data_IF_792271382121
#
_entry.id   IF_792271382121
#
_cell.length_a   1.000
_cell.length_b   1.000
_cell.length_c   1.000
_cell.angle_alpha   90.00
_cell.angle_beta   90.00
_cell.angle_gamma   90.00
#
_symmetry.space_group_name_H-M   'P 1'
#
loop_
_entity.id
_entity.type
_entity.pdbx_description
1 polymer ?
#
# COMPACT_ATOMS: atom_id res chain seq x y z
N UNK A 1 10.00 20.38 41.64
CA UNK A 1 10.70 21.81 40.18
C UNK A 1 11.73 20.40 40.08
N UNK A 2 12.11 19.97 39.12
CA UNK A 2 13.31 19.43 38.28
C UNK A 2 12.84 18.35 37.21
N UNK A 3 12.77 18.86 35.67
CA UNK A 3 13.19 18.87 34.78
C UNK A 3 13.65 19.69 33.66
N UNK A 4 13.54 20.91 33.99
CA UNK A 4 13.71 21.69 32.58
C UNK A 4 15.61 22.08 32.41
N UNK A 5 16.52 21.01 33.21
CA UNK A 5 17.79 20.78 33.22
C UNK A 5 18.41 19.92 32.02
N UNK A 6 17.45 19.08 31.05
CA UNK A 6 17.81 18.15 30.23
C UNK A 6 17.47 18.53 28.75
N UNK A 7 16.53 19.34 28.84
CA UNK A 7 16.48 20.52 27.04
C UNK A 7 17.49 20.95 26.46
N UNK A 8 18.04 22.18 28.08
CA UNK A 8 18.57 23.68 27.93
C UNK A 8 20.28 22.69 27.87
N UNK A 9 20.19 21.55 28.02
CA UNK A 9 21.90 21.15 27.76
C UNK A 9 22.25 20.32 26.60
N UNK A 10 20.68 19.75 25.98
CA UNK A 10 20.64 19.43 25.00
C UNK A 10 20.88 20.31 23.71
N UNK A 11 20.05 21.41 23.36
CA UNK A 11 20.07 22.68 22.82
C UNK A 11 21.47 22.98 22.36
N UNK A 12 22.46 23.07 23.70
CA UNK A 12 23.87 23.88 23.95
C UNK A 12 24.54 23.14 22.90
N UNK A 13 24.44 21.47 22.98
CA UNK A 13 25.47 20.30 22.75
C UNK A 13 24.68 20.49 21.09
N UNK A 14 23.73 20.88 20.32
CA UNK A 14 23.08 21.02 18.84
C UNK A 14 23.89 22.09 18.28
N UNK A 15 23.18 23.39 19.18
CA UNK A 15 24.52 24.50 18.84
C UNK A 15 25.98 24.03 18.30
N UNK A 16 26.82 23.60 19.24
CA UNK A 16 28.04 23.49 19.16
C UNK A 16 28.32 22.36 17.94
N UNK A 17 27.34 21.42 17.63
CA UNK A 17 27.72 20.57 16.26
C UNK A 17 26.75 21.18 15.22
N UNK A 18 26.37 22.43 15.71
CA UNK A 18 25.66 22.59 13.96
C UNK A 18 24.42 22.24 13.19
N UNK A 19 24.01 21.23 14.26
CA UNK A 19 22.81 20.36 13.91
C UNK A 19 22.20 20.53 14.62
N UNK A 20 20.25 20.69 14.03
CA UNK A 20 19.22 20.69 14.98
C UNK A 20 18.88 19.81 15.67
N UNK A 21 18.27 20.35 16.78
CA UNK A 21 18.29 19.79 17.78
C UNK A 21 17.29 18.64 17.96
N UNK A 22 16.45 18.95 16.51
CA UNK A 22 15.95 17.32 16.39
C UNK A 22 16.59 16.20 16.13
N UNK A 23 18.02 16.22 15.46
CA UNK A 23 18.83 15.23 15.22
C UNK A 23 19.00 14.23 16.48
N UNK A 24 18.84 14.56 17.58
CA UNK A 24 19.10 13.73 18.78
C UNK A 24 17.99 12.78 19.31
N UNK A 25 16.74 13.46 18.38
CA UNK A 25 15.67 12.74 18.80
C UNK A 25 15.16 11.75 17.69
N UNK A 26 15.79 11.44 16.98
CA UNK A 26 15.70 10.37 16.17
C UNK A 26 15.70 8.91 16.84
N UNK A 27 14.78 8.88 16.56
CA UNK A 27 14.42 7.36 17.44
C UNK A 27 14.34 7.50 19.12
N UNK A 28 14.15 8.67 19.31
CA UNK A 28 13.93 8.34 20.89
C UNK A 28 12.38 8.94 21.42
N UNK A 29 11.35 9.93 20.40
CA UNK A 29 9.68 9.68 20.80
C UNK A 29 10.09 8.44 20.05
N UNK A 30 9.21 7.93 20.57
CA UNK A 30 8.68 6.37 20.10
C UNK A 30 7.88 7.13 18.92
N UNK A 31 8.23 5.78 17.83
CA UNK A 31 7.20 5.64 16.42
C UNK A 31 6.43 7.20 16.24
N UNK A 32 7.06 7.62 15.34
CA UNK A 32 5.95 8.79 14.22
C UNK A 32 4.84 7.93 14.31
N UNK A 33 4.14 7.06 14.72
CA UNK A 33 3.54 5.94 14.85
C UNK A 33 2.84 5.70 13.08
N UNK A 34 2.39 6.45 11.86
CA UNK A 34 2.81 6.22 10.79
C UNK A 34 3.82 6.88 9.78
N UNK A 35 5.56 6.62 10.09
CA UNK A 35 6.28 7.07 9.73
C UNK A 35 7.51 6.16 9.36
N UNK A 36 7.67 5.46 11.09
CA UNK A 36 8.32 4.48 10.26
C UNK A 36 7.59 3.22 9.74
N UNK A 37 6.39 2.95 9.88
CA UNK A 37 5.59 1.70 8.88
C UNK A 37 5.53 1.91 7.27
N UNK A 38 5.55 3.79 7.28
CA UNK A 38 5.39 4.14 5.93
C UNK A 38 6.89 3.79 5.03
N UNK A 39 8.40 4.05 5.94
CA UNK A 39 9.40 4.24 5.25
C UNK A 39 9.74 2.87 5.16
N UNK A 40 9.06 1.74 6.15
CA UNK A 40 9.66 0.26 5.80
C UNK A 40 9.26 -0.50 4.89
N UNK A 41 7.78 -0.02 4.30
CA UNK A 41 6.93 -0.29 2.91
C UNK A 41 7.63 0.39 1.78
N UNK A 42 8.58 1.65 1.66
CA UNK A 42 9.08 2.28 0.62
C UNK A 42 10.19 1.50 0.57
N UNK A 43 11.17 0.38 1.53
CA UNK A 43 12.30 -0.19 1.28
C UNK A 43 12.02 -1.31 0.17
N UNK A 44 10.71 -1.57 0.22
CA UNK A 44 10.66 -2.81 -1.23
C UNK A 44 9.98 -1.60 -2.81
N UNK A 45 10.84 -2.00 -3.19
CA UNK A 45 11.44 -1.26 -4.81
C UNK A 45 9.74 -1.47 -5.46
N UNK A 46 8.54 -2.44 -4.98
CA UNK A 46 7.51 -2.46 -6.15
C UNK A 46 6.71 -0.96 -5.39
N UNK A 47 6.92 -0.86 -3.98
CA UNK A 47 5.70 0.10 -3.83
C UNK A 47 6.76 1.54 -3.72
N UNK A 48 8.37 1.64 -3.94
CA UNK A 48 8.62 2.77 -4.20
C UNK A 48 8.28 3.13 -5.63
N UNK A 49 8.30 2.62 -6.63
CA UNK A 49 7.48 2.80 -8.12
C UNK A 49 6.34 2.77 -8.10
N UNK A 50 5.12 2.32 -7.39
CA UNK A 50 4.01 2.74 -7.11
C UNK A 50 3.50 4.05 -6.86
N UNK A 51 4.73 4.38 -5.75
CA UNK A 51 4.17 5.91 -5.50
C UNK A 51 4.73 6.67 -6.31
N UNK A 52 5.93 6.88 -6.77
CA UNK A 52 6.51 7.83 -7.58
C UNK A 52 5.38 7.78 -9.12
N UNK A 53 4.65 6.80 -9.20
CA UNK A 53 4.02 6.41 -10.86
C UNK A 53 2.39 7.48 -10.19
N UNK A 54 2.21 7.08 -8.99
CA UNK A 54 1.24 7.27 -8.53
C UNK A 54 1.26 8.97 -8.16
N UNK A 55 2.32 9.31 -7.70
CA UNK A 55 2.54 10.87 -7.56
C UNK A 55 2.62 11.85 -8.91
N UNK A 56 2.72 11.38 -10.04
CA UNK A 56 2.76 11.63 -11.41
C UNK A 56 1.39 11.97 -11.79
N UNK A 57 0.62 11.35 -11.60
CA UNK A 57 -0.94 11.70 -12.03
C UNK A 57 -1.09 12.65 -11.62
N UNK A 58 -1.27 13.69 -12.38
CA UNK A 58 -1.83 15.10 -12.32
C UNK A 58 -3.16 15.35 -11.80
N UNK A 59 -4.11 14.73 -12.76
CA UNK A 59 -5.48 15.16 -12.86
C UNK A 59 -6.45 13.54 -11.45
N UNK A 60 -6.46 14.60 -10.42
CA UNK A 60 -7.88 13.68 -9.75
C UNK A 60 -7.97 13.04 -9.88
N UNK A 61 -9.76 12.85 -10.92
CA UNK A 61 -10.19 11.74 -11.51
C UNK A 61 -9.63 10.55 -11.49
N UNK A 62 -8.38 9.97 -12.51
CA UNK A 62 -7.69 9.02 -12.46
C UNK A 62 -6.81 8.96 -11.58
N UNK A 63 -6.45 9.73 -10.49
CA UNK A 63 -5.67 9.07 -9.09
C UNK A 63 -6.63 8.05 -8.53
N UNK A 64 -7.87 8.94 -8.18
CA UNK A 64 -9.17 8.27 -7.53
C UNK A 64 -8.86 6.88 -7.92
N UNK A 65 -9.28 6.48 -9.64
CA UNK A 65 -9.92 5.13 -9.96
C UNK A 65 -8.17 4.21 -9.92
N UNK A 66 -7.01 4.94 -9.96
CA UNK A 66 -5.69 4.44 -9.39
C UNK A 66 -5.93 3.51 -7.99
N UNK A 67 -6.41 4.42 -7.20
CA UNK A 67 -6.67 4.10 -5.81
C UNK A 67 -7.62 2.86 -5.63
N UNK A 68 -9.04 3.08 -6.16
CA UNK A 68 -9.89 2.44 -5.99
C UNK A 68 -9.68 0.82 -6.78
N UNK A 69 -8.75 1.08 -7.72
CA UNK A 69 -8.40 -0.44 -8.45
C UNK A 69 -7.18 -1.37 -7.44
N UNK A 70 -6.43 -0.58 -7.33
CA UNK A 70 -5.60 -1.03 -6.06
C UNK A 70 -6.26 -1.62 -4.97
N UNK A 71 -6.72 -1.24 -4.31
CA UNK A 71 -7.77 -1.61 -3.06
C UNK A 71 -8.82 -2.99 -3.57
N UNK A 72 -9.04 -2.50 -4.85
CA UNK A 72 -9.75 -4.10 -5.14
C UNK A 72 -9.06 -4.94 -5.70
N UNK A 73 -7.92 -4.88 -5.94
CA UNK A 73 -6.88 -5.83 -5.89
C UNK A 73 -6.36 -6.61 -4.72
N UNK A 74 -6.21 -5.45 -3.83
CA UNK A 74 -6.10 -5.75 -2.23
C UNK A 74 -7.17 -6.85 -1.51
N UNK A 75 -8.01 -6.20 -2.08
CA UNK A 75 -9.56 -7.05 -1.11
C UNK A 75 -9.90 -8.26 -1.83
N UNK A 76 -8.93 -8.95 -2.90
CA UNK A 76 -9.03 -10.26 -3.85
C UNK A 76 -10.10 -10.13 -4.78
N UNK A 77 -10.63 -9.00 -5.14
CA UNK A 77 -12.21 -8.56 -6.00
C UNK A 77 -10.66 -8.98 -7.30
N UNK A 78 -10.76 -10.46 -7.94
CA UNK A 78 -10.58 -10.67 -9.07
C UNK A 78 -11.25 -9.97 -9.93
N UNK A 79 -10.86 -9.26 -10.96
CA UNK A 79 -12.11 -8.98 -11.46
C UNK A 79 -12.64 -10.36 -12.71
N UNK A 80 -14.41 -10.66 -12.88
CA UNK A 80 -14.02 -11.75 -13.58
C UNK A 80 -13.69 -11.11 -15.12
N UNK A 81 -12.52 -11.61 -15.67
CA UNK A 81 -11.92 -12.01 -16.76
C UNK A 81 -12.40 -13.16 -17.21
N UNK A 82 -14.12 -13.59 -17.15
CA UNK A 82 -14.66 -14.39 -17.93
C UNK A 82 -15.54 -13.89 -18.92
N UNK A 83 -15.36 -13.36 -20.36
CA UNK A 83 -16.11 -12.88 -21.13
C UNK A 83 -17.60 -13.96 -21.38
N UNK A 84 -18.53 -13.43 -21.64
CA UNK A 84 -19.70 -14.31 -22.00
C UNK A 84 -19.89 -15.22 -23.23
N UNK A 85 -19.04 -16.41 -22.84
CA UNK A 85 -19.08 -17.30 -24.26
C UNK A 85 -20.44 -18.02 -23.59
N UNK A 86 -21.91 -17.47 -23.83
CA UNK A 86 -22.81 -18.38 -24.52
C UNK A 86 -22.30 -18.79 -26.14
N UNK A 87 -22.52 -20.03 -26.87
CA UNK A 87 -24.45 -19.96 -26.74
C UNK A 87 -24.82 -20.90 -26.68
N UNK A 88 -26.16 -20.74 -26.36
CA UNK A 88 -27.68 -22.02 -26.29
C UNK A 88 -27.24 -22.44 -27.23
N UNK A 89 -27.32 -24.02 -27.19
CA UNK A 89 -27.43 -25.21 -28.27
C UNK A 89 -27.85 -26.56 -26.77
N UNK A 90 -29.04 -25.76 -26.47
CA UNK A 90 -30.65 -26.73 -27.13
C UNK A 90 -29.97 -28.73 -26.58
N UNK A 91 -30.90 -28.94 -25.86
CA UNK A 91 -31.73 -30.26 -26.18
C UNK A 91 -31.95 -30.98 -26.92
N UNK A 92 -31.09 -32.56 -26.69
CA UNK A 92 -31.85 -33.44 -26.36
C UNK A 92 -31.52 -34.86 -26.10
N UNK A 93 -32.40 -35.15 -24.40
CA UNK A 93 -32.92 -36.30 -24.92
C UNK A 93 -32.37 -37.63 -25.10
N UNK A 94 -32.25 -38.20 -24.35
CA UNK A 94 -32.89 -39.11 -24.39
C UNK A 94 -32.48 -40.67 -25.42
N UNK A 95 -31.33 -41.93 -24.76
CA UNK A 95 -31.58 -43.25 -25.91
C UNK A 95 -30.83 -44.36 -25.43
N UNK A 96 -31.24 -44.97 -24.32
CA UNK A 96 -31.04 -46.37 -24.87
C UNK A 96 -29.34 -46.68 -24.34
N UNK A 97 -28.91 -47.31 -23.37
CA UNK A 97 -27.58 -48.46 -23.37
C UNK A 97 -28.09 -49.72 -23.42
N UNK A 98 -28.39 -49.85 -24.55
CA UNK A 98 -28.59 -51.59 -24.92
C UNK A 98 -27.12 -52.34 -25.22
N UNK A 99 -26.87 -53.19 -24.33
CA UNK A 99 -26.01 -54.70 -24.74
C UNK A 99 -24.80 -54.52 -25.26
N UNK A 100 -23.88 -55.77 -24.82
CA UNK A 100 -23.08 -56.55 -25.49
C UNK A 100 -21.14 -56.15 -25.11
N UNK A 101 -20.57 -57.03 -24.30
CA UNK A 101 -20.69 -58.76 -24.41
C UNK A 101 -20.16 -59.13 -23.92
#
# INVERSE_FOLDING_TARGET
>A
MGYRTGADRLQAIADRLRVPVATFFVGTVGSIEGVSPVLDLLRHPETARLVRAFAAISDPVTRHRVLSAVEAAAAGAEAPDEPPSGPATEAACDGSQEGQG
#
